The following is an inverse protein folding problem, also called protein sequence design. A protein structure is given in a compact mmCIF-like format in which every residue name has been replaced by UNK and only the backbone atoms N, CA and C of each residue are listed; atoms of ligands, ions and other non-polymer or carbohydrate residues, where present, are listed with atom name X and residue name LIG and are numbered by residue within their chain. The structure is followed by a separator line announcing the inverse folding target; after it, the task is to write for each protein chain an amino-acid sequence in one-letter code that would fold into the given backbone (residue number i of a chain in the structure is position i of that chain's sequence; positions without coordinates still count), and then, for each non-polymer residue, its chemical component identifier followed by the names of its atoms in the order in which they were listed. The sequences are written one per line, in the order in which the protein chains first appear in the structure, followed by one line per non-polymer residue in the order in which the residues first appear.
data_IF_612563454208
#
_entry.id   IF_612563454208
#
_cell.length_a   1.000
_cell.length_b   1.000
_cell.length_c   1.000
_cell.angle_alpha   90.00
_cell.angle_beta   90.00
_cell.angle_gamma   90.00
#
_symmetry.space_group_name_H-M   'P 1'
#
loop_
_entity.id
_entity.type
_entity.pdbx_description
1 polymer ?
#
# COMPACT_ATOMS: atom_id res chain seq x y z
N UNK A 1 -64.70 32.06 -1.51
CA UNK A 1 -65.24 31.44 -2.61
C UNK A 1 -63.65 30.04 -2.26
N UNK A 2 -64.12 28.73 -2.89
CA UNK A 2 -62.87 28.36 -2.49
C UNK A 2 -61.54 28.67 -3.19
N UNK A 3 -60.28 28.65 -3.14
CA UNK A 3 -59.56 29.16 -3.69
C UNK A 3 -57.94 28.24 -4.34
N UNK A 4 -58.04 27.98 -5.55
CA UNK A 4 -56.42 27.32 -5.80
C UNK A 4 -55.21 28.37 -5.82
N UNK A 5 -53.97 28.13 -4.97
CA UNK A 5 -52.92 28.36 -5.00
C UNK A 5 -51.63 27.91 -5.03
N UNK A 6 -50.74 28.54 -5.54
CA UNK A 6 -49.49 27.37 -5.54
C UNK A 6 -48.23 27.78 -4.83
N UNK A 7 -47.57 27.08 -3.78
CA UNK A 7 -46.65 27.32 -3.20
C UNK A 7 -44.52 28.00 -4.13
N UNK A 8 -44.39 28.86 -3.94
CA UNK A 8 -43.22 28.92 -3.96
C UNK A 8 -41.99 28.92 -2.96
N UNK A 9 -41.21 27.71 -4.01
CA UNK A 9 -40.13 27.44 -2.78
C UNK A 9 -39.06 28.13 -2.56
N UNK A 10 -38.48 27.96 -1.42
CA UNK A 10 -36.84 28.86 -1.52
C UNK A 10 -35.72 28.75 -2.24
N UNK A 11 -36.40 27.41 -3.41
CA UNK A 11 -35.49 27.15 -4.26
C UNK A 11 -35.85 28.54 -6.09
N UNK A 12 -36.88 28.81 -5.59
CA UNK A 12 -37.78 29.86 -6.69
C UNK A 12 -38.85 29.17 -7.46
N UNK A 13 -38.74 27.53 -6.70
CA UNK A 13 -39.79 26.91 -8.06
C UNK A 13 -40.87 26.71 -7.48
N UNK A 14 -41.68 26.88 -8.07
CA UNK A 14 -43.44 26.69 -8.08
C UNK A 14 -43.87 25.12 -7.64
N UNK A 15 -44.76 24.98 -6.86
CA UNK A 15 -44.91 23.53 -6.41
C UNK A 15 -45.97 23.10 -7.48
N UNK A 16 -45.52 22.04 -7.71
CA UNK A 16 -46.27 20.97 -9.22
C UNK A 16 -47.66 20.97 -9.30
N UNK A 17 -48.16 20.59 -7.77
CA UNK A 17 -49.78 20.45 -7.55
C UNK A 17 -49.95 21.95 -6.54
N UNK A 18 -51.72 22.30 -7.53
CA UNK A 18 -52.10 23.22 -6.26
C UNK A 18 -52.50 22.86 -5.34
N UNK A 19 -52.64 23.82 -4.33
CA UNK A 19 -52.93 23.35 -2.99
C UNK A 19 -54.35 24.42 -2.33
N UNK A 20 -55.23 24.02 -1.98
CA UNK A 20 -56.72 24.39 -1.68
C UNK A 20 -56.84 24.97 -0.84
N UNK A 21 -57.69 26.30 -1.04
CA UNK A 21 -57.85 26.76 0.55
C UNK A 21 -59.46 26.86 0.74
N UNK A 22 -59.89 26.34 1.57
CA UNK A 22 -61.10 25.97 1.28
C UNK A 22 -62.10 27.13 2.23
N UNK A 23 -63.05 27.87 1.49
CA UNK A 23 -64.37 29.03 1.93
C UNK A 23 -64.83 28.16 3.63
N UNK A 24 -65.26 29.27 4.34
CA UNK A 24 -65.81 28.23 5.74
C UNK A 24 -66.78 27.67 5.37
N UNK A 25 -67.66 27.74 4.52
CA UNK A 25 -69.12 26.58 4.30
C UNK A 25 -68.01 25.04 3.90
N UNK A 26 -67.10 25.37 2.82
CA UNK A 26 -67.01 24.19 2.77
C UNK A 26 -65.82 23.42 3.28
N UNK A 27 -65.10 23.94 4.28
CA UNK A 27 -65.02 23.66 5.61
C UNK A 27 -65.34 23.01 6.66
N UNK A 28 -66.45 23.21 6.55
CA UNK A 28 -66.94 22.77 7.66
C UNK A 28 -68.34 21.45 7.19
N UNK A 29 -68.55 21.43 5.65
CA UNK A 29 -69.03 20.93 4.94
C UNK A 29 -68.11 19.35 4.69
N UNK A 30 -66.97 20.02 4.49
CA UNK A 30 -65.77 19.08 3.62
C UNK A 30 -66.57 18.58 1.74
N UNK A 31 -66.97 19.83 1.36
CA UNK A 31 -67.61 20.26 -0.04
C UNK A 31 -66.81 21.22 -0.49
N UNK A 32 -66.41 21.16 -2.26
CA UNK A 32 -65.41 22.39 -2.21
C UNK A 32 -66.52 23.43 -2.99
N UNK A 33 -66.41 24.63 -3.36
CA UNK A 33 -67.61 25.06 -4.19
C UNK A 33 -67.33 24.36 -5.85
N UNK A 34 -68.53 24.45 -6.10
CA UNK A 34 -68.21 24.04 -7.81
C UNK A 34 -67.80 25.30 -8.35
N UNK A 35 -67.55 26.63 -8.73
CA UNK A 35 -66.38 27.35 -9.17
C UNK A 35 -65.50 27.73 -8.12
N UNK A 36 -64.20 27.07 -8.36
CA UNK A 36 -63.31 27.53 -7.28
C UNK A 36 -62.40 28.29 -8.38
N UNK A 37 -61.80 29.59 -8.02
CA UNK A 37 -61.15 30.66 -8.59
C UNK A 37 -59.60 30.33 -8.25
N UNK A 38 -58.27 30.64 -9.46
CA UNK A 38 -57.01 30.52 -8.89
C UNK A 38 -56.95 31.74 -8.55
N UNK A 39 -55.49 31.76 -7.42
CA UNK A 39 -55.03 32.90 -7.13
C UNK A 39 -53.65 32.98 -7.68
N UNK A 40 -53.47 34.04 -8.98
CA UNK A 40 -51.98 34.35 -9.15
C UNK A 40 -50.77 34.78 -8.65
N UNK A 41 -51.04 34.73 -7.35
CA UNK A 41 -50.16 35.15 -6.80
C UNK A 41 -49.62 33.97 -5.91
N UNK A 42 -48.41 33.45 -6.26
CA UNK A 42 -47.99 31.95 -4.99
C UNK A 42 -47.50 32.62 -3.72
N UNK A 43 -47.97 31.49 -2.96
CA UNK A 43 -47.48 31.77 -1.51
C UNK A 43 -46.41 31.61 -1.22
N UNK A 44 -45.21 32.35 -0.49
CA UNK A 44 -43.61 31.83 -0.12
C UNK A 44 -43.84 30.56 0.74
N UNK A 45 -43.43 29.16 0.31
CA UNK A 45 -42.84 28.22 1.26
C UNK A 45 -41.84 28.27 1.85
N UNK A 46 -41.49 27.72 3.58
CA UNK A 46 -40.45 27.95 4.31
C UNK A 46 -39.39 26.49 3.95
N UNK A 47 -39.89 25.57 2.82
CA UNK A 47 -38.98 25.06 2.35
C UNK A 47 -38.70 24.64 0.65
N UNK A 48 -37.38 23.99 0.14
CA UNK A 48 -37.42 23.97 -1.27
C UNK A 48 -37.76 23.01 -1.84
N UNK A 49 -38.25 22.79 -3.13
CA UNK A 49 -38.76 22.25 -3.80
C UNK A 49 -38.44 20.17 -3.50
N UNK A 50 -39.11 19.77 -3.52
CA UNK A 50 -38.70 17.76 -3.45
C UNK A 50 -37.62 17.55 -4.44
N UNK A 51 -38.04 17.76 -5.73
CA UNK A 51 -36.67 17.48 -6.51
C UNK A 51 -35.30 18.32 -5.93
N UNK A 52 -35.08 19.71 -5.58
CA UNK A 52 -34.33 20.22 -4.89
C UNK A 52 -33.52 19.34 -3.78
N UNK A 53 -34.16 18.85 -3.20
CA UNK A 53 -34.28 18.05 -1.60
C UNK A 53 -33.11 16.93 -2.14
N UNK A 54 -34.13 15.98 -3.09
CA UNK A 54 -33.72 14.36 -3.47
C UNK A 54 -32.60 15.01 -4.66
N UNK A 55 -31.85 15.84 -5.42
CA UNK A 55 -30.85 16.06 -5.92
C UNK A 55 -29.71 16.44 -4.78
N UNK A 56 -29.98 17.10 -3.89
CA UNK A 56 -29.08 17.74 -2.62
C UNK A 56 -28.65 16.27 -2.02
N UNK A 57 -29.53 15.58 -1.32
CA UNK A 57 -29.57 14.14 -1.11
C UNK A 57 -28.27 13.12 -1.76
N UNK A 58 -28.60 13.15 -3.36
CA UNK A 58 -28.47 12.71 -3.92
C UNK A 58 -26.62 12.80 -4.40
N UNK A 59 -26.26 14.08 -4.39
CA UNK A 59 -25.17 14.77 -4.55
C UNK A 59 -24.13 14.41 -2.77
N UNK A 60 -25.04 14.39 -1.77
CA UNK A 60 -24.32 14.03 -0.54
C UNK A 60 -24.06 12.71 -0.85
N UNK A 61 -24.77 11.57 -0.79
CA UNK A 61 -24.88 9.96 -1.12
C UNK A 61 -23.41 9.73 -1.76
N UNK A 62 -23.35 10.50 -3.29
CA UNK A 62 -21.99 10.20 -4.26
C UNK A 62 -21.19 10.94 -3.70
N UNK A 63 -20.74 12.20 -3.04
CA UNK A 63 -19.84 12.70 -2.08
C UNK A 63 -19.27 11.99 -0.99
N UNK A 64 -20.04 11.24 -0.14
CA UNK A 64 -19.58 10.39 0.95
C UNK A 64 -19.02 8.51 0.27
N UNK A 65 -19.60 8.26 -0.82
CA UNK A 65 -19.13 7.31 -1.64
C UNK A 65 -17.62 7.49 -2.03
N UNK A 66 -17.26 8.75 -2.83
CA UNK A 66 -16.06 8.68 -3.55
C UNK A 66 -15.42 8.94 -2.23
N UNK A 67 -15.50 9.90 -0.94
CA UNK A 67 -14.72 10.15 0.18
C UNK A 67 -14.24 8.50 0.78
N UNK A 68 -15.21 7.35 1.11
CA UNK A 68 -15.17 5.50 1.42
C UNK A 68 -14.70 5.37 0.30
N UNK A 69 -14.10 5.48 -0.77
CA UNK A 69 -13.22 5.32 -2.13
C UNK A 69 -11.80 5.33 -2.05
N UNK A 70 -11.79 6.70 -1.37
CA UNK A 70 -10.55 7.54 -1.17
C UNK A 70 -9.93 6.59 -0.36
N UNK A 71 -10.63 7.04 0.95
CA UNK A 71 -10.08 6.19 2.09
C UNK A 71 -9.49 4.99 1.83
N UNK A 72 -10.39 3.60 1.57
CA UNK A 72 -9.69 2.39 1.19
C UNK A 72 -8.65 2.10 0.05
N UNK A 73 -8.34 3.74 -0.68
CA UNK A 73 -7.35 3.23 -1.66
C UNK A 73 -6.01 3.98 -1.28
N UNK A 74 -6.05 4.87 -0.38
CA UNK A 74 -5.21 5.38 0.51
C UNK A 74 -4.51 4.19 1.52
N UNK A 75 -5.83 3.55 2.11
CA UNK A 75 -5.61 2.70 2.91
C UNK A 75 -5.04 0.88 2.24
N UNK A 76 -5.13 0.58 0.83
CA UNK A 76 -4.11 -0.23 0.16
C UNK A 76 -3.06 0.60 -0.16
N UNK A 77 -2.84 1.68 -0.51
CA UNK A 77 -1.12 2.24 -1.08
C UNK A 77 -0.58 1.79 0.37
N UNK A 78 -0.87 2.46 1.43
CA UNK A 78 0.26 2.30 2.46
C UNK A 78 -0.14 0.85 3.05
N UNK A 79 -0.56 -0.16 3.29
CA UNK A 79 -0.49 -1.58 3.36
C UNK A 79 0.02 -1.83 2.25
N UNK A 80 0.52 -1.97 1.14
CA UNK A 80 1.42 -2.15 -0.22
C UNK A 80 2.93 -1.93 0.05
N UNK A 81 2.89 -0.64 0.48
CA UNK A 81 4.01 -0.06 0.68
C UNK A 81 4.44 -0.21 1.95
N UNK A 82 4.29 -0.20 3.12
CA UNK A 82 4.92 -1.34 3.98
C UNK A 82 5.43 -2.32 3.91
N UNK A 83 4.65 -3.70 2.84
CA UNK A 83 4.75 -4.81 2.36
C UNK A 83 6.31 -4.60 1.54
N UNK A 84 6.36 -3.52 0.82
CA UNK A 84 7.18 -3.57 -0.06
C UNK A 84 8.64 -3.11 0.62
N UNK A 85 8.44 -2.38 1.56
CA UNK A 85 9.28 -2.21 2.55
C UNK A 85 10.14 -3.20 3.37
N UNK A 86 9.06 -3.89 3.81
CA UNK A 86 9.34 -5.64 4.64
C UNK A 86 10.29 -6.19 3.77
N UNK A 87 9.70 -6.17 2.14
CA UNK A 87 10.51 -7.34 1.48
C UNK A 87 11.99 -6.48 1.18
N UNK A 88 11.88 -5.51 1.30
CA UNK A 88 13.25 -4.75 0.72
C UNK A 88 14.39 -4.48 2.38
N UNK A 89 13.67 -4.42 3.20
CA UNK A 89 14.32 -4.78 4.39
C UNK A 89 14.82 -6.28 4.91
N UNK A 90 14.34 -7.19 4.65
CA UNK A 90 14.34 -8.77 4.66
C UNK A 90 15.66 -9.13 3.68
N UNK A 91 15.53 -8.39 2.21
CA UNK A 91 16.97 -8.15 1.57
C UNK A 91 17.74 -7.56 1.83
N UNK A 92 18.10 -6.40 2.39
CA UNK A 92 18.70 -6.04 3.35
C UNK A 92 19.47 -6.67 4.55
N UNK A 93 18.73 -7.52 5.40
CA UNK A 93 18.99 -8.12 6.11
C UNK A 93 20.00 -9.65 5.59
N UNK A 94 19.16 -10.45 4.66
CA UNK A 94 19.91 -11.02 3.76
C UNK A 94 21.19 -10.86 3.39
N UNK A 95 21.65 -9.63 3.01
CA UNK A 95 23.08 -9.28 2.39
C UNK A 95 24.08 -8.49 3.47
N UNK A 96 23.65 -8.48 4.33
CA UNK A 96 24.24 -8.10 5.31
C UNK A 96 24.58 -9.34 5.87
N UNK A 97 23.71 -10.36 6.53
CA UNK A 97 24.14 -11.90 6.85
C UNK A 97 25.54 -12.14 6.10
N UNK A 98 24.84 -12.25 4.68
CA UNK A 98 26.44 -12.67 4.11
C UNK A 98 27.53 -12.19 4.27
N UNK A 99 27.53 -11.29 3.91
CA UNK A 99 28.68 -9.97 3.90
C UNK A 99 29.57 -10.24 5.36
N UNK A 100 28.47 -10.21 6.28
CA UNK A 100 29.30 -10.83 7.96
C UNK A 100 29.89 -12.16 8.02
N UNK A 101 29.08 -13.18 7.24
CA UNK A 101 29.58 -14.46 7.32
C UNK A 101 31.37 -14.67 6.17
N UNK A 102 30.73 -14.11 4.90
CA UNK A 102 32.54 -13.79 4.43
C UNK A 102 33.46 -12.82 5.00
N UNK A 103 33.16 -12.32 6.07
CA UNK A 103 34.04 -11.45 6.45
C UNK A 103 34.71 -12.42 7.56
N UNK A 104 33.61 -13.16 8.22
CA UNK A 104 34.23 -13.23 9.36
C UNK A 104 34.79 -15.37 8.75
N UNK A 105 34.48 -15.61 7.51
CA UNK A 105 35.35 -16.97 6.96
C UNK A 105 36.67 -16.41 6.75
N UNK A 106 36.88 -15.33 5.63
CA UNK A 106 37.92 -14.66 5.37
C UNK A 106 38.91 -14.37 6.83
N UNK A 107 38.46 -14.46 7.70
CA UNK A 107 39.01 -13.95 9.02
C UNK A 107 39.80 -15.14 9.96
N UNK A 108 38.80 -16.21 9.80
CA UNK A 108 39.47 -17.45 9.85
C UNK A 108 40.60 -18.13 8.75
N UNK A 109 39.97 -18.02 7.62
CA UNK A 109 41.19 -18.66 6.82
C UNK A 109 42.65 -17.53 7.17
N UNK A 110 42.51 -16.99 7.06
CA UNK A 110 44.05 -16.04 7.66
C UNK A 110 44.43 -16.56 8.95
N UNK A 111 43.55 -16.61 9.77
CA UNK A 111 43.95 -17.01 11.41
C UNK A 111 44.81 -18.55 10.68
N UNK A 112 44.02 -19.38 10.25
CA UNK A 112 44.60 -20.44 9.77
C UNK A 112 45.82 -20.90 8.88
N UNK A 113 45.77 -20.02 7.72
CA UNK A 113 47.11 -20.25 7.27
C UNK A 113 48.37 -19.23 8.21
N UNK A 114 48.53 -18.62 9.37
CA UNK A 114 48.86 -18.18 9.76
C UNK A 114 49.61 -19.24 10.37
N UNK A 115 48.48 -20.03 11.17
CA UNK A 115 49.06 -20.70 12.15
C UNK A 115 49.78 -22.20 11.37
N UNK A 116 49.48 -22.48 9.97
CA UNK A 116 49.92 -23.09 9.28
C UNK A 116 51.33 -22.89 9.16
N UNK A 117 51.79 -22.14 8.74
CA UNK A 117 52.89 -20.84 8.49
C UNK A 117 54.06 -21.23 9.73
N UNK A 118 53.27 -20.64 10.71
CA UNK A 118 54.24 -20.92 11.76
C UNK A 118 54.77 -22.06 12.38
N UNK A 119 53.65 -23.11 12.19
CA UNK A 119 53.77 -24.47 12.60
C UNK A 119 55.49 -25.28 11.36
N UNK A 120 55.06 -24.59 9.96
CA UNK A 120 56.01 -25.29 9.37
C UNK A 120 57.56 -24.08 9.03
N UNK A 121 57.81 -22.75 9.80
CA UNK A 121 58.78 -22.51 10.32
C UNK A 121 59.42 -23.19 11.61
N UNK A 122 58.57 -23.76 12.83
CA UNK A 122 58.85 -24.33 13.68
C UNK A 122 59.10 -25.62 13.49
N UNK A 123 58.78 -26.23 12.13
CA UNK A 123 59.05 -27.91 11.83
C UNK A 123 60.32 -27.60 11.01
N UNK A 124 60.73 -26.65 10.59
CA UNK A 124 61.90 -26.07 9.42
C UNK A 124 62.81 -25.97 10.79
N UNK A 125 62.55 -25.02 11.46
CA UNK A 125 63.70 -24.82 12.93
C UNK A 125 64.37 -25.66 13.34
N UNK A 126 63.12 -27.14 13.86
CA UNK A 126 63.84 -27.87 13.99
C UNK A 126 64.36 -29.14 13.51
N UNK A 127 64.15 -28.98 12.46
CA UNK A 127 64.69 -29.66 10.88
C UNK A 127 65.84 -29.28 11.09
N UNK A 128 66.57 -27.51 11.28
CA UNK A 128 67.99 -27.10 11.17
C UNK A 128 68.83 -27.69 12.51
N UNK A 129 67.73 -27.68 13.49
CA UNK A 129 68.99 -27.89 15.22
C UNK A 129 68.86 -29.12 15.18
N UNK A 130 67.91 -30.33 14.32
CA UNK A 130 68.50 -31.89 15.03
C UNK A 130 68.75 -32.50 14.04
N UNK A 131 69.63 -31.16 13.18
CA UNK A 131 70.85 -32.16 11.92
C UNK A 131 70.32 -32.49 10.76
N UNK A 132 70.90 -31.53 10.20
CA UNK A 132 70.43 -32.13 8.49
C UNK A 132 70.51 -33.82 8.05
N UNK A 133 69.66 -34.11 7.65
CA UNK A 133 69.57 -35.42 6.64
C UNK A 133 70.61 -35.53 5.88
N UNK A 134 71.74 -36.06 6.65
CA UNK A 134 72.43 -36.80 4.77
C UNK A 134 71.64 -37.22 4.20
N UNK A 135 71.37 -36.59 2.70
CA UNK A 135 71.25 -37.31 1.50
C UNK A 135 72.35 -37.83 1.34
N UNK A 136 73.09 -39.19 1.75
CA UNK A 136 74.09 -39.84 0.53
C UNK A 136 73.17 -39.66 -0.77
N UNK A 137 73.62 -38.58 -1.43
CA UNK A 137 73.59 -38.88 -2.94
C UNK A 137 74.65 -40.19 -3.37
N UNK A 138 74.46 -41.13 -3.36
CA UNK A 138 75.27 -42.27 -3.83
C UNK A 138 75.43 -41.69 -5.43
N UNK A 139 76.89 -41.64 -5.51
CA UNK A 139 77.65 -41.00 -6.62
C UNK A 139 77.52 -42.35 -7.37
N UNK A 140 76.80 -43.25 -8.44
CA UNK A 140 76.78 -44.07 -9.25
C UNK A 140 75.99 -44.84 -9.48
N UNK A 141 75.72 -44.80 -11.08
CA UNK A 141 75.42 -46.27 -11.71
C UNK A 141 74.75 -45.47 -13.27
N UNK A 142 75.63 -45.80 -13.96
CA UNK A 142 75.23 -45.74 -15.64
C UNK A 142 74.70 -47.37 -15.96
N UNK A 143 73.94 -47.16 -16.29
CA UNK A 143 73.26 -48.59 -17.41
C UNK A 143 73.25 -48.06 -18.65
N UNK A 144 74.13 -48.47 -18.80
CA UNK A 144 74.79 -49.03 -20.76
C UNK A 144 72.82 -48.99 -20.94
N UNK A 145 73.04 -48.48 -22.70
CA UNK A 145 71.87 -48.87 -23.40
C UNK A 145 71.21 -50.46 -23.51
N UNK A 146 70.12 -50.22 -24.09
CA UNK A 146 69.59 -51.33 -25.03
C UNK A 146 68.61 -50.68 -26.29
N UNK A 147 68.66 -50.66 -27.34
CA UNK A 147 68.10 -50.73 -28.46
C UNK A 147 67.48 -52.24 -28.66
N UNK A 148 65.83 -51.50 -28.57
CA UNK A 148 65.27 -52.47 -29.57
C UNK A 148 63.70 -52.37 -29.40
N UNK A 149 62.95 -51.80 -29.67
CA UNK A 149 63.07 -52.13 -31.80
C UNK A 149 61.58 -51.31 -32.21
#
# INVERSE_FOLDING_TARGET
MCLYWKKLHTCSHLSDRPYIEMCRTGFLSNTVCPDISEDDKPRPSHFPCYPCIKLEARIEAEAQIRFEQHEFAKAYETRERAMREKQAAELRAKEERVRREARDRAAREREAEQRMKREKEEAERRAKKEGGAWIETSVGKKPKSKRSG
#
